data_IF_178895861820
#
_entry.id   IF_178895861820
#
_cell.length_a   1.000
_cell.length_b   1.000
_cell.length_c   1.000
_cell.angle_alpha   90.00
_cell.angle_beta   90.00
_cell.angle_gamma   90.00
#
_symmetry.space_group_name_H-M   'P 1'
#
loop_
_entity.id
_entity.type
_entity.pdbx_description
1 polymer ?
#
# COMPACT_ATOMS: atom_id res chain seq x y z
N UNK A 1 45.07 -16.71 -46.52
CA UNK A 1 43.49 -16.91 -46.14
C UNK A 1 43.33 -17.80 -44.87
N UNK A 2 42.72 -17.63 -43.42
CA UNK A 2 42.47 -18.49 -42.72
C UNK A 2 41.33 -17.66 -42.29
N UNK A 3 39.84 -18.53 -42.59
CA UNK A 3 38.46 -17.08 -42.10
C UNK A 3 38.53 -17.39 -40.36
N UNK A 4 38.36 -16.21 -39.85
CA UNK A 4 38.00 -16.71 -37.77
C UNK A 4 36.56 -16.58 -38.30
N UNK A 5 36.04 -17.71 -37.90
CA UNK A 5 34.26 -17.34 -37.26
C UNK A 5 34.57 -16.86 -36.04
N UNK A 6 33.46 -15.87 -35.67
CA UNK A 6 33.43 -15.33 -34.21
C UNK A 6 31.88 -15.55 -34.33
N UNK A 7 31.87 -16.96 -33.35
CA UNK A 7 30.18 -17.19 -33.13
C UNK A 7 30.15 -16.22 -31.66
N UNK A 8 29.05 -14.76 -32.38
CA UNK A 8 28.10 -14.39 -31.56
C UNK A 8 27.54 -14.94 -30.76
N UNK A 9 27.63 -14.98 -28.75
CA UNK A 9 26.78 -15.77 -28.09
C UNK A 9 25.83 -14.53 -27.68
N UNK A 10 24.58 -14.41 -28.04
CA UNK A 10 23.34 -13.43 -27.94
C UNK A 10 23.05 -13.85 -26.56
N UNK A 11 23.22 -13.59 -25.63
CA UNK A 11 22.80 -13.88 -24.37
C UNK A 11 21.41 -13.18 -24.80
N UNK A 12 20.34 -13.66 -24.41
CA UNK A 12 18.91 -12.88 -24.84
C UNK A 12 18.84 -13.43 -23.01
N UNK A 13 19.08 -12.13 -22.27
CA UNK A 13 18.32 -11.60 -21.19
C UNK A 13 17.51 -10.89 -21.38
N UNK A 14 16.25 -12.21 -21.42
CA UNK A 14 15.14 -11.84 -21.26
C UNK A 14 14.42 -11.62 -20.39
N UNK A 15 14.97 -10.28 -19.50
CA UNK A 15 14.26 -9.78 -18.33
C UNK A 15 12.65 -10.17 -18.72
N UNK A 16 12.36 -11.54 -17.86
CA UNK A 16 10.83 -11.34 -17.67
C UNK A 16 10.40 -10.63 -16.65
N UNK A 17 10.05 -9.44 -17.11
CA UNK A 17 9.63 -8.68 -16.47
C UNK A 17 7.67 -8.77 -16.57
N UNK A 18 8.26 -9.72 -15.38
CA UNK A 18 6.34 -9.10 -14.64
C UNK A 18 6.10 -8.14 -14.52
N UNK A 19 4.84 -8.00 -15.81
CA UNK A 19 4.08 -7.10 -15.31
C UNK A 19 3.28 -7.04 -14.13
N UNK A 20 4.07 -6.03 -12.94
CA UNK A 20 3.27 -5.75 -11.78
C UNK A 20 2.09 -5.52 -12.14
N UNK A 21 1.03 -5.61 -12.11
CA UNK A 21 -0.40 -5.56 -12.40
C UNK A 21 -0.84 -4.32 -11.76
N UNK A 22 -0.70 -3.27 -12.59
CA UNK A 22 -0.92 -1.95 -12.91
C UNK A 22 -2.35 -1.90 -12.70
N UNK A 23 -3.10 -2.14 -12.21
CA UNK A 23 -4.56 -2.26 -12.59
C UNK A 23 -4.73 -1.01 -11.73
N UNK A 24 -5.22 0.04 -12.63
CA UNK A 24 -5.76 1.25 -12.54
C UNK A 24 -6.61 1.51 -11.60
N UNK A 25 -6.65 0.73 -10.35
CA UNK A 25 -7.27 0.68 -9.58
C UNK A 25 -8.10 1.94 -8.96
N UNK A 26 -9.14 2.25 -9.68
CA UNK A 26 -9.79 3.56 -8.99
C UNK A 26 -10.80 2.85 -7.62
N UNK A 27 -10.23 1.96 -6.91
CA UNK A 27 -10.81 1.87 -5.79
C UNK A 27 -10.67 2.58 -4.37
N UNK A 28 -9.87 3.91 -4.62
CA UNK A 28 -9.26 4.94 -4.08
C UNK A 28 -10.35 5.87 -3.94
N UNK A 29 -11.13 6.15 -4.62
CA UNK A 29 -12.44 7.16 -4.49
C UNK A 29 -12.60 7.70 -3.06
N UNK A 30 -12.63 8.66 -2.66
CA UNK A 30 -12.61 9.59 -1.60
C UNK A 30 -12.98 8.59 0.11
N UNK A 31 -11.85 8.20 0.42
CA UNK A 31 -12.20 7.46 1.69
C UNK A 31 -12.14 8.35 2.88
N UNK A 32 -13.31 8.48 4.00
CA UNK A 32 -13.19 9.11 5.42
C UNK A 32 -13.77 10.85 4.80
N UNK A 33 -12.74 11.54 4.43
CA UNK A 33 -12.80 12.64 3.93
C UNK A 33 -11.97 13.40 2.68
N UNK A 34 -12.43 14.16 2.45
CA UNK A 34 -11.94 15.02 1.22
C UNK A 34 -10.65 15.05 1.33
N UNK A 35 -9.64 14.74 0.38
CA UNK A 35 -8.16 15.01 -0.07
C UNK A 35 -7.36 13.67 1.10
N UNK A 36 -7.98 12.70 1.45
CA UNK A 36 -7.33 11.95 2.22
C UNK A 36 -6.67 10.68 1.28
N UNK A 37 -7.12 10.57 0.12
CA UNK A 37 -6.55 9.49 -0.98
C UNK A 37 -5.63 10.35 -1.84
N UNK A 38 -5.49 11.56 -1.73
CA UNK A 38 -4.45 12.73 -2.26
C UNK A 38 -3.34 12.31 -1.72
N UNK A 39 -3.58 12.56 -0.10
CA UNK A 39 -2.78 12.45 0.59
C UNK A 39 -1.81 11.31 0.99
N UNK A 40 -2.39 10.08 0.69
CA UNK A 40 -2.00 8.79 0.48
C UNK A 40 -1.38 8.59 -1.06
N UNK A 41 -1.91 9.24 -2.18
CA UNK A 41 -0.89 9.03 -3.47
C UNK A 41 0.70 9.86 -3.19
N UNK A 42 0.50 11.22 -2.99
CA UNK A 42 1.48 12.10 -2.49
C UNK A 42 2.69 11.07 -1.58
N UNK A 43 2.20 11.08 -0.22
CA UNK A 43 3.17 10.18 0.61
C UNK A 43 3.57 8.71 0.16
N UNK A 44 2.71 8.26 -0.81
CA UNK A 44 3.02 6.83 -1.42
C UNK A 44 4.49 7.33 -2.96
N UNK A 45 4.47 8.12 -3.39
CA UNK A 45 5.01 8.69 -4.72
C UNK A 45 4.38 8.27 -5.71
N UNK A 46 4.63 8.81 -6.91
CA UNK A 46 3.86 8.78 -8.36
C UNK A 46 4.37 7.27 -8.66
N UNK A 47 5.31 6.56 -8.34
CA UNK A 47 5.87 5.47 -9.00
C UNK A 47 5.46 3.88 -7.77
N UNK A 48 4.64 4.54 -6.81
CA UNK A 48 4.23 3.80 -5.75
C UNK A 48 3.18 2.32 -6.59
N UNK A 49 3.99 1.33 -6.14
CA UNK A 49 2.58 0.04 -6.40
C UNK A 49 1.53 -0.05 -5.90
N UNK A 50 0.33 0.12 -6.46
CA UNK A 50 -0.87 0.28 -6.02
C UNK A 50 -1.41 -1.21 -5.35
N UNK A 51 -0.98 -1.64 -4.14
CA UNK A 51 -1.51 -3.02 -3.84
C UNK A 51 -3.08 -2.93 -3.18
N UNK A 52 -4.08 -2.19 -3.88
CA UNK A 52 -5.46 -2.13 -3.67
C UNK A 52 -5.75 -1.62 -2.38
N UNK A 53 -7.29 -1.25 -2.22
CA UNK A 53 -7.79 -0.66 -0.87
C UNK A 53 -8.91 -2.08 -0.91
N UNK A 54 -9.20 -2.33 -0.24
CA UNK A 54 -10.40 -3.83 0.00
C UNK A 54 -11.31 -3.73 1.34
N UNK A 55 -12.32 -3.89 0.92
CA UNK A 55 -13.51 -4.14 1.83
C UNK A 55 -13.53 -5.22 2.69
N UNK A 56 -13.34 -5.44 3.91
CA UNK A 56 -12.92 -6.84 4.62
C UNK A 56 -14.80 -6.93 5.69
N UNK A 57 -15.37 -5.68 5.00
CA UNK A 57 -16.84 -6.29 5.27
C UNK A 57 -17.40 -6.68 4.64
N UNK A 58 -17.33 -7.07 3.50
CA UNK A 58 -17.70 -7.99 2.47
C UNK A 58 -17.54 -9.46 2.68
N UNK A 59 -17.64 -10.19 3.52
CA UNK A 59 -17.30 -11.82 3.40
C UNK A 59 -17.82 -12.85 2.19
N UNK A 60 -17.63 -12.31 1.41
CA UNK A 60 -17.98 -13.03 -0.01
C UNK A 60 -16.92 -13.44 -0.40
N UNK A 61 -16.33 -14.83 -1.13
CA UNK A 61 -14.91 -15.08 -0.80
C UNK A 61 -13.80 -14.71 -2.32
N UNK A 62 -15.22 -14.32 -3.26
CA UNK A 62 -14.13 -12.95 -3.94
C UNK A 62 -13.56 -11.99 -3.34
N UNK A 63 -14.14 -11.46 -2.62
CA UNK A 63 -13.34 -10.09 -1.45
C UNK A 63 -12.47 -10.54 -0.60
N UNK A 64 -12.50 -12.06 -0.14
CA UNK A 64 -11.23 -12.52 0.34
C UNK A 64 -10.01 -12.89 -0.23
N UNK A 65 -10.54 -13.67 -1.42
CA UNK A 65 -9.42 -13.75 -2.49
C UNK A 65 -8.83 -12.96 -3.04
N UNK A 66 -9.26 -11.52 -3.54
CA UNK A 66 -9.10 -10.31 -3.67
C UNK A 66 -8.13 -9.23 -2.56
N UNK A 67 -8.44 -9.81 -1.07
CA UNK A 67 -7.77 -8.97 -0.45
C UNK A 67 -6.24 -9.49 0.25
N UNK A 68 -6.00 -11.11 -0.13
CA UNK A 68 -4.63 -11.81 -0.09
C UNK A 68 -4.20 -11.33 -1.05
N UNK A 69 -4.62 -10.81 -2.19
CA UNK A 69 -3.74 -10.78 -3.49
C UNK A 69 -3.05 -9.31 -2.38
N UNK A 70 -3.92 -8.56 -2.43
CA UNK A 70 -3.19 -6.96 -2.37
C UNK A 70 -2.49 -7.34 -0.73
N UNK A 71 -2.22 -8.52 0.11
CA UNK A 71 -1.51 -8.38 1.12
C UNK A 71 0.18 -9.17 0.46
N UNK A 72 -0.46 -10.31 -0.17
CA UNK A 72 0.85 -10.06 -0.96
C UNK A 72 1.72 -9.53 -1.98
N UNK A 73 0.82 -8.47 -2.69
CA UNK A 73 1.56 -8.00 -3.20
C UNK A 73 2.24 -6.87 -2.47
N UNK A 74 1.15 -6.26 -1.12
CA UNK A 74 1.85 -5.29 -0.47
C UNK A 74 3.75 -6.04 0.35
N UNK A 75 3.28 -7.45 0.66
CA UNK A 75 4.80 -8.34 1.00
C UNK A 75 6.09 -7.85 0.08
N UNK A 76 5.66 -8.56 -1.54
CA UNK A 76 6.38 -8.79 -2.68
C UNK A 76 7.42 -7.38 -3.02
N UNK A 77 6.28 -5.65 -2.49
CA UNK A 77 7.09 -4.86 -2.95
C UNK A 77 7.89 -4.39 -1.56
N UNK A 78 7.18 -4.95 -0.47
CA UNK A 78 8.40 -4.35 1.01
C UNK A 78 9.32 -5.49 0.79
N UNK A 79 9.85 -6.50 0.33
CA UNK A 79 10.79 -6.99 0.39
C UNK A 79 11.92 -6.58 -0.63
N UNK A 80 11.01 -6.11 -1.68
CA UNK A 80 11.92 -5.50 -2.90
C UNK A 80 12.61 -4.00 -2.53
N UNK A 81 11.90 -3.36 -1.49
CA UNK A 81 12.38 -2.24 -1.24
C UNK A 81 11.55 -1.42 -2.10
N UNK A 82 10.57 -1.57 -2.38
CA UNK A 82 9.52 -0.68 -3.62
C UNK A 82 8.53 -0.13 -2.95
N UNK A 83 8.49 1.41 -3.46
CA UNK A 83 7.49 1.87 -2.84
C UNK A 83 6.02 1.80 -3.10
N UNK A 84 4.88 1.50 -2.49
CA UNK A 84 3.64 0.66 -2.45
C UNK A 84 2.89 1.54 -1.37
N UNK A 85 1.43 1.58 -1.70
CA UNK A 85 0.69 1.05 -0.71
C UNK A 85 -0.55 0.10 -1.06
N UNK A 86 -1.34 0.12 0.54
CA UNK A 86 -1.96 -0.74 0.61
C UNK A 86 -3.33 -0.51 1.63
N UNK A 87 -4.45 -0.43 1.28
CA UNK A 87 -5.44 -0.30 2.69
C UNK A 87 -6.72 -1.54 2.92
N UNK A 88 -6.88 -1.58 3.76
CA UNK A 88 -8.14 -1.92 4.15
C UNK A 88 -9.44 -1.28 5.09
N UNK A 89 -10.95 -1.51 4.91
CA UNK A 89 -11.97 -0.86 5.20
C UNK A 89 -12.62 -2.48 6.24
N UNK A 90 -12.86 -1.59 7.34
CA UNK A 90 -13.69 -3.25 8.52
C UNK A 90 -14.45 -2.19 9.46
N UNK A 91 -15.33 -3.00 9.72
CA UNK A 91 -16.20 -2.43 11.15
C UNK A 91 -15.80 -3.50 12.80
N UNK A 92 -14.63 -2.46 13.24
CA UNK A 92 -15.00 -2.97 14.48
C UNK A 92 -15.72 -3.27 15.30
N UNK A 93 -16.45 -2.15 15.56
CA UNK A 93 -17.94 -2.02 16.65
C UNK A 93 -18.95 -1.10 16.11
N UNK A 94 -18.90 0.12 16.04
CA UNK A 94 -19.58 0.84 15.43
C UNK A 94 -19.16 2.34 14.72
N UNK A 95 -18.22 1.78 13.77
CA UNK A 95 -17.11 2.66 12.77
C UNK A 95 -16.91 2.58 11.59
N UNK A 96 -16.55 2.88 10.56
CA UNK A 96 -15.58 2.38 9.68
C UNK A 96 -14.00 2.54 9.65
N UNK A 97 -13.61 1.81 9.86
CA UNK A 97 -12.13 1.76 10.20
C UNK A 97 -11.74 1.34 8.83
N UNK A 98 -10.85 2.71 8.50
CA UNK A 98 -9.78 2.52 7.04
C UNK A 98 -8.58 1.83 7.78
N UNK A 99 -7.57 1.42 7.50
CA UNK A 99 -6.36 1.37 7.59
C UNK A 99 -5.46 0.99 6.55
N UNK A 100 -4.24 2.07 6.66
CA UNK A 100 -3.49 2.00 5.28
C UNK A 100 -2.08 1.64 5.68
N UNK A 101 -1.12 1.04 5.14
CA UNK A 101 -0.06 0.75 5.16
C UNK A 101 0.61 1.60 3.72
N UNK A 102 1.78 1.93 4.08
CA UNK A 102 2.47 2.32 3.08
C UNK A 102 4.17 2.51 2.98
N UNK A 103 4.38 1.52 1.86
CA UNK A 103 6.03 2.45 1.89
C UNK A 103 6.62 3.30 1.21
N UNK A 104 7.61 5.04 1.69
CA UNK A 104 7.82 5.50 0.88
C UNK A 104 9.02 5.44 -0.08
N UNK A 105 9.09 6.30 -0.86
CA UNK A 105 10.29 6.46 -1.63
C UNK A 105 11.40 6.41 -0.59
N UNK A 106 11.52 6.91 0.19
CA UNK A 106 12.75 7.17 1.05
C UNK A 106 12.86 6.15 2.51
N UNK A 107 11.80 5.26 2.35
CA UNK A 107 12.48 3.64 2.72
C UNK A 107 11.85 4.01 4.22
N UNK A 108 10.63 4.51 4.68
CA UNK A 108 9.74 4.48 5.74
C UNK A 108 8.71 3.80 5.42
N UNK A 109 7.85 2.96 6.51
CA UNK A 109 6.54 2.58 6.67
C UNK A 109 5.66 3.61 7.39
N UNK A 110 4.76 3.93 6.68
CA UNK A 110 3.77 4.47 7.77
C UNK A 110 2.02 3.40 7.96
N UNK A 111 1.72 3.58 8.77
CA UNK A 111 0.21 3.08 9.01
C UNK A 111 -0.20 4.07 9.46
N UNK A 112 -1.49 4.34 8.62
CA UNK A 112 -2.71 5.63 8.59
C UNK A 112 -3.74 4.45 9.08
N UNK A 113 -4.12 5.09 10.30
CA UNK A 113 -5.83 4.64 10.75
C UNK A 113 -6.76 5.29 10.84
N UNK A 114 -7.72 5.49 10.28
CA UNK A 114 -8.92 6.49 10.09
C UNK A 114 -10.27 6.06 10.58
N UNK A 115 -10.47 6.18 11.40
CA UNK A 115 -12.01 6.00 11.95
C UNK A 115 -12.96 6.84 12.19
N UNK A 116 -13.78 6.46 11.56
CA UNK A 116 -15.20 7.00 10.73
C UNK A 116 -16.75 6.47 11.96
N UNK A 117 -16.88 7.18 12.91
CA UNK A 117 -18.36 6.97 13.30
C UNK A 117 -19.25 6.67 12.65
N UNK A 118 -20.11 5.49 12.36
CA UNK A 118 -21.40 5.01 11.77
C UNK A 118 -22.43 6.27 12.58
N UNK A 119 -23.17 7.03 11.05
CA UNK A 119 -23.96 7.68 11.47
C UNK A 119 -23.56 9.52 11.81
N UNK A 120 -22.24 9.46 12.32
CA UNK A 120 -21.58 11.05 12.85
C UNK A 120 -20.24 11.70 12.08
N UNK A 121 -20.62 11.86 10.38
CA UNK A 121 -19.28 12.18 9.83
C UNK A 121 -18.67 13.16 10.52
N UNK A 122 -18.83 13.94 11.52
CA UNK A 122 -18.33 14.80 12.30
C UNK A 122 -17.14 14.56 13.50
N UNK A 123 -17.21 13.27 13.31
CA UNK A 123 -16.53 12.10 14.81
C UNK A 123 -15.38 11.40 13.98
N UNK A 124 -14.55 12.24 13.55
CA UNK A 124 -13.14 11.38 12.79
C UNK A 124 -11.94 11.03 13.30
N UNK A 125 -11.49 9.98 13.86
CA UNK A 125 -10.43 10.10 14.52
C UNK A 125 -9.05 9.48 13.79
N UNK A 126 -7.87 10.41 13.48
CA UNK A 126 -6.95 9.59 12.69
C UNK A 126 -5.72 9.23 13.81
N UNK A 127 -4.80 8.24 13.15
CA UNK A 127 -4.14 8.02 13.90
C UNK A 127 -2.71 7.30 12.91
N UNK A 128 -1.75 8.02 13.03
CA UNK A 128 -0.80 8.07 12.17
C UNK A 128 0.69 7.48 12.96
N UNK A 129 1.32 6.34 12.63
CA UNK A 129 2.90 5.82 12.93
C UNK A 129 3.80 5.83 11.61
N UNK A 130 4.96 6.16 12.29
CA UNK A 130 5.83 6.48 11.62
C UNK A 130 6.77 4.99 12.38
N UNK A 131 7.27 3.75 11.17
CA UNK A 131 7.70 2.81 11.50
C UNK A 131 8.83 2.50 11.23
N UNK A 132 10.12 1.85 11.83
CA UNK A 132 10.90 0.97 11.12
C UNK A 132 11.12 0.22 10.30
N UNK A 133 10.05 -0.72 10.63
CA UNK A 133 10.11 -1.88 9.51
C UNK A 133 8.65 -2.37 10.26
N UNK A 134 7.80 -3.49 9.04
CA UNK A 134 6.71 -3.80 8.65
C UNK A 134 6.84 -5.37 8.35
N UNK A 135 6.33 -6.33 9.25
CA UNK A 135 5.64 -7.81 9.11
C UNK A 135 4.50 -7.66 8.10
N UNK A 136 4.34 -8.05 7.03
CA UNK A 136 2.97 -8.45 6.50
C UNK A 136 2.88 -9.71 6.34
N UNK A 137 1.72 -10.30 6.92
CA UNK A 137 1.21 -11.53 7.05
C UNK A 137 -0.01 -11.80 5.90
N UNK A 138 -0.20 -12.87 5.52
CA UNK A 138 -1.19 -13.25 4.82
C UNK A 138 -2.76 -12.33 4.39
N UNK A 139 -2.77 -12.15 5.64
CA UNK A 139 -3.79 -10.96 6.37
C UNK A 139 -3.94 -10.37 7.40
N UNK A 140 -2.66 -9.81 7.23
CA UNK A 140 -3.06 -9.01 9.02
C UNK A 140 -1.25 -8.18 8.74
N UNK A 141 -1.13 -6.76 9.10
CA UNK A 141 0.62 -6.46 8.97
C UNK A 141 0.52 -5.71 10.07
N UNK A 142 2.18 -6.04 10.68
CA UNK A 142 2.56 -5.16 12.45
C UNK A 142 3.73 -4.43 12.22
N UNK A 143 3.44 -3.03 12.15
CA UNK A 143 4.67 -1.97 12.53
C UNK A 143 5.49 -2.79 13.69
N UNK A 144 6.92 -2.72 13.83
CA UNK A 144 8.03 -2.61 15.22
C UNK A 144 8.62 -1.21 14.91
N UNK A 145 9.10 -0.69 15.65
CA UNK A 145 10.05 0.37 16.26
C UNK A 145 9.24 1.73 15.81
N UNK A 146 7.79 1.93 16.49
CA UNK A 146 6.71 2.60 15.51
C UNK A 146 6.85 4.07 16.85
N UNK A 147 6.90 5.14 15.81
CA UNK A 147 6.76 6.53 16.73
C UNK A 147 4.75 7.01 16.35
N UNK A 148 4.26 7.51 16.93
CA UNK A 148 2.86 8.27 16.51
C UNK A 148 3.70 9.11 15.60
N UNK A 149 2.96 10.12 14.89
CA UNK A 149 3.04 11.26 13.89
C UNK A 149 1.67 12.43 14.28
N UNK A 150 1.75 13.29 14.97
CA UNK A 150 0.68 14.34 15.29
C UNK A 150 -0.22 14.64 14.16
N UNK A 151 -1.38 14.90 13.52
CA UNK A 151 -2.39 15.11 12.58
C UNK A 151 -1.49 16.33 12.08
N UNK A 152 -1.17 17.26 12.52
CA UNK A 152 -0.29 18.33 11.97
C UNK A 152 0.94 17.94 11.45
N UNK A 153 1.67 17.35 11.73
CA UNK A 153 2.70 16.73 11.02
C UNK A 153 2.81 16.22 10.18
N UNK A 154 1.77 14.87 10.12
CA UNK A 154 1.58 14.62 8.84
C UNK A 154 0.69 15.27 7.42
N UNK A 155 0.08 16.43 7.86
CA UNK A 155 -0.13 16.66 6.57
C UNK A 155 0.69 17.52 6.38
N UNK A 156 1.87 18.16 6.85
CA UNK A 156 3.37 18.87 6.57
C UNK A 156 4.28 17.74 5.45
N UNK A 157 3.86 16.79 5.83
CA UNK A 157 4.87 15.66 5.01
C UNK A 157 4.61 15.60 3.76
N UNK A 158 5.36 15.22 2.70
CA UNK A 158 5.86 15.61 1.70
C UNK A 158 7.11 14.49 1.10
N UNK A 159 6.84 13.83 0.10
CA UNK A 159 7.73 12.87 -0.59
C UNK A 159 8.71 13.87 -1.34
#
# INVERSE_FOLDING_TARGET
MKFINITIILFLFGCSSSLLFSEKNNNWNPMGYDGFSNKLNELSGVDAINCGFFDLTERNPSSIAASKLGYRCAREASEKGLPFKFGTKRIPTDSYAYEVLILTPDKHYWLVTLDVMLGRVDATQQWNKKCKSVMISDNDYKGSDCENVDYQDWIKEKN
#
